data_IF_320635856049
#
_entry.id   IF_320635856049
#
_cell.length_a   1.000
_cell.length_b   1.000
_cell.length_c   1.000
_cell.angle_alpha   90.00
_cell.angle_beta   90.00
_cell.angle_gamma   90.00
#
_symmetry.space_group_name_H-M   'P 1'
#
loop_
_entity.id
_entity.type
_entity.pdbx_description
1 polymer ?
#
# COMPACT_ATOMS: atom_id res chain seq x y z
N UNK A 1 0.17 -20.37 -14.05
CA UNK A 1 -1.00 -20.52 -15.21
C UNK A 1 -2.15 -22.04 -14.22
N UNK A 2 -2.99 -20.98 -14.18
CA UNK A 2 -4.23 -21.93 -13.74
C UNK A 2 -4.62 -22.89 -12.28
N UNK A 3 -4.03 -21.88 -11.23
CA UNK A 3 -4.74 -22.03 -9.96
C UNK A 3 -6.14 -21.27 -10.42
N UNK A 4 -6.78 -22.33 -9.90
CA UNK A 4 -8.54 -21.89 -10.39
C UNK A 4 -8.95 -20.87 -9.60
N UNK A 5 -9.25 -20.01 -10.78
CA UNK A 5 -9.84 -18.42 -9.29
C UNK A 5 -10.39 -18.40 -8.70
N UNK A 6 -10.37 -18.62 -7.75
CA UNK A 6 -11.26 -18.45 -6.07
C UNK A 6 -11.96 -17.15 -6.57
N UNK A 7 -13.49 -17.97 -5.93
CA UNK A 7 -14.33 -16.40 -6.47
C UNK A 7 -13.90 -15.66 -5.41
N UNK A 8 -13.83 -14.01 -6.51
CA UNK A 8 -13.76 -12.56 -5.72
C UNK A 8 -14.62 -12.47 -4.70
N UNK A 9 -13.93 -11.61 -3.53
CA UNK A 9 -15.32 -11.46 -2.48
C UNK A 9 -15.34 -9.95 -2.97
N UNK A 10 -17.03 -9.91 -2.67
CA UNK A 10 -17.42 -8.43 -2.98
C UNK A 10 -17.65 -8.02 -1.12
N UNK A 11 -18.01 -6.71 -1.65
CA UNK A 11 -18.20 -5.94 0.06
C UNK A 11 -19.27 -6.86 0.55
N UNK A 12 -20.36 -6.89 0.25
CA UNK A 12 -21.38 -7.66 1.05
C UNK A 12 -20.65 -8.57 1.82
N UNK A 13 -19.65 -9.80 1.26
CA UNK A 13 -19.01 -10.69 2.02
C UNK A 13 -18.17 -10.64 2.41
N UNK A 14 -17.46 -9.41 2.77
CA UNK A 14 -16.74 -9.09 3.24
C UNK A 14 -16.78 -8.68 5.01
N UNK A 15 -18.57 -7.79 4.76
CA UNK A 15 -18.93 -7.55 5.86
C UNK A 15 -19.42 -8.96 6.42
N UNK A 16 -20.06 -9.52 6.08
CA UNK A 16 -20.11 -10.88 6.74
C UNK A 16 -19.03 -11.65 7.62
N UNK A 17 -17.84 -11.71 6.68
CA UNK A 17 -16.73 -12.61 7.38
C UNK A 17 -15.92 -11.56 8.73
N UNK A 18 -16.44 -10.34 7.78
CA UNK A 18 -16.07 -9.58 9.58
C UNK A 18 -17.16 -9.85 10.65
N UNK A 19 -18.11 -10.13 10.78
CA UNK A 19 -18.82 -10.31 11.40
C UNK A 19 -18.89 -11.93 12.04
N UNK A 20 -18.07 -12.92 11.43
CA UNK A 20 -17.97 -14.55 11.50
C UNK A 20 -16.63 -14.02 12.63
N UNK A 21 -16.21 -13.14 11.98
CA UNK A 21 -14.85 -13.18 12.89
C UNK A 21 -15.13 -12.16 14.36
N UNK A 22 -15.82 -11.66 14.61
CA UNK A 22 -16.05 -10.91 15.78
C UNK A 22 -16.40 -11.77 16.49
N UNK A 23 -17.92 -12.68 15.84
CA UNK A 23 -18.34 -13.60 16.87
C UNK A 23 -17.76 -14.55 17.53
N UNK A 24 -16.70 -15.23 16.72
CA UNK A 24 -15.54 -16.45 16.85
C UNK A 24 -15.09 -16.20 17.81
N UNK A 25 -14.91 -14.37 18.40
CA UNK A 25 -13.57 -13.83 19.19
C UNK A 25 -14.44 -13.28 20.36
N UNK A 26 -15.55 -13.28 20.47
CA UNK A 26 -16.84 -12.67 21.38
C UNK A 26 -16.23 -12.66 22.68
N UNK A 27 -15.45 -14.13 23.20
CA UNK A 27 -15.46 -14.18 24.52
C UNK A 27 -13.93 -13.44 24.39
N UNK A 28 -13.15 -13.23 23.61
CA UNK A 28 -11.80 -13.18 23.71
C UNK A 28 -12.05 -11.31 23.48
N UNK A 29 -12.83 -10.62 23.10
CA UNK A 29 -12.94 -9.02 22.89
C UNK A 29 -13.00 -8.42 24.32
N UNK A 30 -12.94 -7.34 24.46
CA UNK A 30 -12.86 -6.51 25.41
C UNK A 30 -13.29 -5.23 25.21
N UNK A 31 -12.58 -4.33 24.64
CA UNK A 31 -12.49 -3.28 23.92
C UNK A 31 -13.81 -3.32 23.05
N UNK A 32 -13.48 -3.95 21.80
CA UNK A 32 -14.19 -3.87 21.08
C UNK A 32 -15.87 -4.20 20.90
N UNK A 33 -16.16 -5.71 22.42
CA UNK A 33 -17.35 -6.49 22.44
C UNK A 33 -18.46 -5.25 22.66
N UNK A 34 -18.44 -3.99 23.14
CA UNK A 34 -19.48 -2.88 22.95
C UNK A 34 -20.29 -2.48 21.83
N UNK A 35 -19.74 -2.77 20.75
CA UNK A 35 -19.70 -2.05 19.48
C UNK A 35 -20.10 -3.31 18.95
N UNK A 36 -19.39 -4.64 18.58
CA UNK A 36 -19.80 -5.56 18.27
C UNK A 36 -21.16 -5.66 16.92
N UNK A 37 -22.01 -5.22 17.53
CA UNK A 37 -23.45 -5.23 16.76
C UNK A 37 -23.89 -3.83 15.97
N UNK A 38 -22.35 -2.93 16.06
CA UNK A 38 -22.66 -1.35 14.96
C UNK A 38 -22.41 -1.86 13.56
N UNK A 39 -22.90 -1.68 12.62
CA UNK A 39 -22.83 -1.72 11.58
C UNK A 39 -21.14 -0.92 10.94
N UNK A 40 -21.07 0.32 11.72
CA UNK A 40 -20.39 1.30 11.59
C UNK A 40 -18.50 0.67 12.11
N UNK A 41 -18.83 -0.22 12.97
CA UNK A 41 -17.88 -0.90 13.56
C UNK A 41 -16.74 -2.04 11.84
N UNK A 42 -18.32 -2.57 11.61
CA UNK A 42 -17.71 -3.98 10.50
C UNK A 42 -16.94 -2.33 9.09
N UNK A 43 -17.51 -1.50 9.04
CA UNK A 43 -16.69 -0.64 8.12
C UNK A 43 -15.70 -0.22 8.13
N UNK A 44 -15.68 0.05 9.57
CA UNK A 44 -13.99 0.83 10.16
C UNK A 44 -13.30 -0.18 10.29
N UNK A 45 -13.27 -1.66 10.63
CA UNK A 45 -12.65 -2.84 10.95
C UNK A 45 -12.07 -3.47 8.97
N UNK A 46 -12.86 -3.19 8.19
CA UNK A 46 -12.52 -3.45 6.91
C UNK A 46 -11.52 -2.34 5.93
N UNK A 47 -11.64 -1.54 6.32
CA UNK A 47 -10.89 -0.31 6.15
C UNK A 47 -9.98 -0.40 7.08
N UNK A 48 -9.53 -0.90 8.12
CA UNK A 48 -8.61 -0.84 8.86
C UNK A 48 -7.36 -2.09 7.82
N UNK A 49 -8.17 -3.30 8.10
CA UNK A 49 -7.67 -4.68 7.63
C UNK A 49 -6.89 -4.17 6.01
N UNK A 50 -7.80 -3.33 5.26
CA UNK A 50 -7.43 -2.92 4.24
C UNK A 50 -5.91 -1.90 4.24
N UNK A 51 -6.06 -1.37 4.75
CA UNK A 51 -5.07 -0.36 5.35
C UNK A 51 -3.78 -0.67 5.71
N UNK A 52 -3.58 -1.95 6.63
CA UNK A 52 -2.76 -3.05 6.89
C UNK A 52 -2.17 -3.64 5.48
N UNK A 53 -2.88 -4.04 4.66
CA UNK A 53 -2.82 -4.49 3.53
C UNK A 53 -1.54 -3.94 2.64
N UNK A 54 -2.40 -2.57 2.39
CA UNK A 54 -1.72 -1.92 1.70
C UNK A 54 -0.44 -1.33 2.25
N UNK A 55 -0.14 -1.02 3.57
CA UNK A 55 1.03 -0.63 3.86
C UNK A 55 1.82 -1.85 4.46
N UNK A 56 1.69 -3.22 3.99
CA UNK A 56 2.43 -5.00 4.01
C UNK A 56 2.65 -4.79 5.48
N UNK A 57 1.63 -4.34 6.36
CA UNK A 57 1.81 -4.79 7.95
C UNK A 57 0.86 -6.19 8.46
N UNK A 58 1.63 -6.74 9.11
CA UNK A 58 0.71 -7.77 9.74
C UNK A 58 0.09 -8.10 10.81
N UNK A 59 -0.64 -9.13 10.90
CA UNK A 59 -1.61 -8.58 12.15
C UNK A 59 -0.81 -9.22 13.66
N UNK A 60 0.70 -9.73 13.24
CA UNK A 60 1.54 -10.74 14.12
C UNK A 60 2.37 -9.45 14.50
N UNK A 61 3.08 -8.30 13.74
CA UNK A 61 3.44 -7.40 13.80
C UNK A 61 2.91 -6.09 14.84
N UNK A 62 1.57 -6.07 14.39
CA UNK A 62 0.43 -5.49 15.40
C UNK A 62 0.43 -5.97 16.49
N UNK A 63 0.52 -6.87 16.80
CA UNK A 63 0.64 -7.97 18.36
C UNK A 63 2.02 -7.46 19.37
N UNK A 64 2.79 -7.52 18.28
CA UNK A 64 4.46 -7.14 18.89
C UNK A 64 4.28 -5.85 19.53
N UNK A 65 4.02 -4.72 18.56
CA UNK A 65 3.53 -3.47 18.91
C UNK A 65 2.95 -3.08 20.04
N UNK A 66 1.91 -4.10 20.40
CA UNK A 66 0.72 -3.82 21.26
C UNK A 66 1.35 -4.51 22.71
N UNK A 67 2.57 -5.45 22.55
CA UNK A 67 3.35 -5.38 23.72
C UNK A 67 4.20 -4.83 24.10
N UNK A 68 4.69 -4.08 23.08
CA UNK A 68 5.75 -2.84 23.88
C UNK A 68 5.31 -1.22 23.58
N UNK A 69 4.36 -1.15 23.72
CA UNK A 69 3.44 0.03 24.01
C UNK A 69 3.28 0.71 25.45
N UNK A 70 3.85 1.70 25.97
CA UNK A 70 3.61 1.69 27.97
C UNK A 70 2.31 2.31 28.07
N UNK A 71 0.84 2.58 26.47
CA UNK A 71 -0.08 2.57 27.39
C UNK A 71 -1.13 1.40 27.24
N UNK A 72 -0.84 0.59 28.31
CA UNK A 72 -2.41 0.09 28.69
C UNK A 72 -3.39 -0.39 27.80
N UNK A 73 -4.14 0.67 27.54
CA UNK A 73 -5.34 0.58 26.89
C UNK A 73 -5.39 0.90 25.19
N UNK A 74 -4.28 1.02 25.10
CA UNK A 74 -3.74 1.74 23.40
C UNK A 74 -3.13 0.28 23.27
N UNK A 75 -2.18 -0.41 24.04
CA UNK A 75 -1.79 -1.95 23.69
C UNK A 75 -3.06 -3.18 23.26
N UNK A 76 -4.06 -2.99 24.26
CA UNK A 76 -5.38 -3.85 24.72
C UNK A 76 -5.82 -3.79 23.00
N UNK A 77 -6.15 -2.19 23.07
CA UNK A 77 -7.06 -2.02 21.44
C UNK A 77 -6.05 -2.56 20.29
N UNK A 78 -4.98 -2.42 20.56
CA UNK A 78 -3.80 -3.23 19.09
C UNK A 78 -3.93 -4.34 19.52
N UNK A 79 -4.10 -5.19 20.46
CA UNK A 79 -3.81 -6.88 20.12
C UNK A 79 -5.44 -7.69 19.99
N UNK A 80 -6.86 -6.41 20.25
CA UNK A 80 -7.67 -7.07 19.75
C UNK A 80 -7.81 -6.88 18.30
N UNK A 81 -7.52 -6.04 17.74
CA UNK A 81 -7.21 -5.31 16.46
C UNK A 81 -6.01 -6.41 15.40
N UNK A 82 -5.41 -6.54 16.22
CA UNK A 82 -4.34 -7.91 15.71
C UNK A 82 -5.24 -9.24 15.66
N UNK A 83 -6.07 -9.61 16.50
CA UNK A 83 -7.12 -11.04 16.35
C UNK A 83 -8.19 -11.14 15.65
N UNK A 84 -8.37 -9.75 15.49
CA UNK A 84 -9.38 -9.23 14.31
C UNK A 84 -8.62 -9.55 13.04
N UNK A 85 -8.30 -8.80 12.65
CA UNK A 85 -7.31 -8.85 11.06
C UNK A 85 -6.89 -10.52 11.36
N UNK A 86 -6.28 -11.01 12.02
CA UNK A 86 -5.76 -12.55 11.60
C UNK A 86 -6.66 -13.40 11.89
N UNK A 87 -8.21 -13.53 12.67
CA UNK A 87 -9.25 -14.18 12.22
C UNK A 87 -9.75 -13.85 11.24
N UNK A 88 -10.17 -12.62 10.53
CA UNK A 88 -11.03 -12.78 9.38
C UNK A 88 -9.73 -12.80 8.26
N UNK A 89 -8.41 -12.44 8.28
CA UNK A 89 -7.92 -13.26 6.88
C UNK A 89 -7.76 -15.08 6.88
N UNK A 90 -7.66 -15.63 8.35
CA UNK A 90 -8.15 -16.74 8.08
C UNK A 90 -9.23 -17.39 7.52
N UNK A 91 -10.33 -16.70 7.85
CA UNK A 91 -11.71 -16.75 6.87
C UNK A 91 -11.66 -16.58 5.52
N UNK A 92 -11.21 -15.41 4.71
CA UNK A 92 -11.10 -15.26 3.61
C UNK A 92 -10.41 -15.97 2.88
N UNK A 93 -9.26 -16.81 3.41
CA UNK A 93 -8.00 -17.43 3.02
C UNK A 93 -8.73 -19.06 2.60
N UNK A 94 -9.88 -19.83 3.26
CA UNK A 94 -10.49 -20.58 3.19
C UNK A 94 -11.04 -20.99 1.89
N UNK A 95 -11.95 -19.68 1.34
CA UNK A 95 -12.89 -20.13 0.18
C UNK A 95 -12.59 -18.93 -0.60
N UNK A 96 -11.98 -17.85 -0.71
CA UNK A 96 -12.34 -16.34 -1.29
C UNK A 96 -11.05 -16.14 -1.84
N UNK A 97 -10.99 -15.22 -3.02
CA UNK A 97 -9.94 -14.70 -3.46
C UNK A 97 -9.36 -13.10 -2.97
N UNK A 98 -8.45 -13.14 -1.98
CA UNK A 98 -9.20 -11.21 -1.42
C UNK A 98 -8.22 -10.33 -2.53
N UNK A 99 -9.05 -9.85 -3.15
CA UNK A 99 -8.37 -8.78 -3.79
C UNK A 99 -7.17 -7.73 -3.47
N UNK A 100 -7.08 -7.28 -2.10
CA UNK A 100 -6.54 -7.18 -1.49
C UNK A 100 -5.14 -7.67 -0.96
N UNK A 101 -5.15 -8.99 -1.34
CA UNK A 101 -3.82 -9.48 -1.47
C UNK A 101 -2.99 -9.63 -2.93
N UNK A 102 -3.58 -9.17 -3.51
CA UNK A 102 -3.11 -9.56 -4.94
C UNK A 102 -1.55 -9.59 -5.40
N UNK A 103 -1.83 -7.77 -4.69
CA UNK A 103 -0.07 -7.06 -5.24
C UNK A 103 0.75 -8.08 -4.25
N UNK A 104 0.34 -8.71 -3.14
CA UNK A 104 1.43 -9.45 -2.29
C UNK A 104 1.64 -10.76 -3.14
N UNK A 105 0.55 -11.09 -3.70
CA UNK A 105 0.97 -12.71 -4.24
C UNK A 105 1.54 -12.10 -5.87
N UNK A 106 1.29 -11.39 -6.40
CA UNK A 106 2.01 -11.07 -7.22
C UNK A 106 3.66 -10.39 -7.46
N UNK A 107 3.62 -10.08 -6.33
CA UNK A 107 5.02 -9.57 -5.43
C UNK A 107 5.90 -11.23 -5.78
N UNK A 108 5.10 -11.78 -4.84
CA UNK A 108 6.09 -13.18 -4.67
C UNK A 108 6.12 -13.96 -6.14
N UNK A 109 4.99 -13.90 -7.11
CA UNK A 109 5.26 -14.61 -7.94
C UNK A 109 5.96 -14.10 -9.38
N UNK A 110 6.43 -12.30 -9.07
CA UNK A 110 7.12 -11.61 -9.98
C UNK A 110 8.72 -12.47 -9.44
N UNK A 111 9.11 -12.65 -7.87
CA UNK A 111 9.95 -13.33 -7.76
C UNK A 111 10.62 -14.57 -8.41
N UNK A 112 9.02 -15.26 -8.49
CA UNK A 112 9.63 -16.95 -8.73
C UNK A 112 9.72 -17.04 -10.24
N UNK A 113 9.49 -15.95 -10.86
CA UNK A 113 9.30 -16.15 -12.59
C UNK A 113 10.35 -15.27 -13.38
N UNK A 114 10.29 -15.79 -14.56
CA UNK A 114 11.47 -14.70 -15.45
C UNK A 114 10.80 -14.08 -16.08
N UNK A 115 9.51 -13.35 -15.72
CA UNK A 115 8.31 -12.95 -17.00
C UNK A 115 9.28 -11.98 -17.18
N UNK A 116 9.66 -10.82 -16.35
CA UNK A 116 10.48 -9.55 -16.92
C UNK A 116 11.79 -9.67 -17.22
N UNK A 117 12.22 -10.94 -17.37
CA UNK A 117 13.91 -11.18 -17.63
C UNK A 117 13.82 -10.33 -19.13
N UNK A 118 14.94 -9.62 -19.61
CA UNK A 118 15.10 -8.66 -20.43
C UNK A 118 14.29 -7.82 -21.20
N UNK A 119 13.16 -7.18 -20.48
CA UNK A 119 12.14 -6.37 -20.49
C UNK A 119 12.27 -5.41 -19.98
N UNK A 120 12.06 -4.03 -20.49
CA UNK A 120 11.37 -2.44 -19.72
C UNK A 120 10.71 -2.53 -19.61
N UNK A 121 10.84 -2.09 -18.58
CA UNK A 121 9.05 -1.97 -17.54
C UNK A 121 9.27 -0.37 -16.99
N UNK A 122 7.74 -0.15 -17.48
CA UNK A 122 7.35 1.60 -17.24
C UNK A 122 6.71 1.21 -16.17
N UNK A 123 6.91 2.48 -15.61
CA UNK A 123 5.87 3.29 -14.57
C UNK A 123 5.27 4.56 -14.86
N UNK A 124 4.18 4.47 -15.55
CA UNK A 124 3.56 6.20 -15.86
C UNK A 124 2.63 6.52 -15.00
N UNK A 125 2.32 7.93 -15.15
CA UNK A 125 1.08 8.70 -14.07
C UNK A 125 0.53 8.66 -12.68
N UNK A 126 2.00 7.64 -11.74
CA UNK A 126 1.67 7.41 -10.67
C UNK A 126 2.36 8.93 -9.73
N UNK A 127 1.09 8.73 -8.68
CA UNK A 127 1.51 10.34 -7.57
C UNK A 127 2.22 9.80 -6.43
N UNK A 128 2.53 8.30 -6.45
CA UNK A 128 3.20 7.61 -5.37
C UNK A 128 3.26 6.09 -5.39
N UNK A 129 3.18 5.51 -4.41
CA UNK A 129 3.25 3.45 -4.38
C UNK A 129 2.64 3.59 -3.00
N UNK A 130 1.61 2.77 -2.83
CA UNK A 130 1.69 1.93 -1.54
C UNK A 130 2.70 0.80 -1.42
N UNK A 131 2.84 0.45 -0.09
CA UNK A 131 4.07 -0.32 0.11
C UNK A 131 3.59 -1.86 -0.38
N UNK A 132 2.60 -2.21 -0.94
CA UNK A 132 2.39 -3.34 -1.85
C UNK A 132 2.94 -3.12 -3.22
N UNK A 133 2.82 -2.24 -3.41
CA UNK A 133 3.10 -1.82 -5.06
C UNK A 133 4.77 -1.68 -4.48
N UNK A 134 4.87 -0.91 -3.97
CA UNK A 134 6.67 -0.58 -4.32
C UNK A 134 7.39 -2.35 -3.96
N UNK A 135 6.62 -2.94 -2.88
CA UNK A 135 7.25 -4.45 -3.12
C UNK A 135 7.12 -4.94 -4.43
N UNK A 136 6.63 -4.91 -5.36
CA UNK A 136 6.32 -5.22 -6.60
C UNK A 136 7.43 -4.55 -7.63
N UNK A 137 7.58 -3.39 -7.25
CA UNK A 137 8.45 -2.79 -8.03
C UNK A 137 10.25 -3.51 -7.59
N UNK A 138 9.90 -3.65 -6.61
CA UNK A 138 11.25 -3.84 -5.57
C UNK A 138 11.45 -5.50 -6.35
N UNK A 139 10.61 -6.55 -6.61
CA UNK A 139 10.70 -7.97 -6.95
C UNK A 139 10.76 -7.69 -8.48
N UNK A 140 10.64 -6.33 -9.58
CA UNK A 140 10.86 -6.52 -10.87
C UNK A 140 12.27 -6.03 -11.07
N UNK A 141 12.98 -4.93 -10.17
CA UNK A 141 13.93 -4.61 -10.24
C UNK A 141 14.90 -5.22 -10.52
N UNK A 142 15.69 -6.34 -9.95
CA UNK A 142 16.44 -7.48 -10.05
C UNK A 142 16.64 -7.91 -11.51
N UNK A 143 15.37 -7.88 -12.42
CA UNK A 143 14.84 -9.13 -13.08
C UNK A 143 14.43 -8.20 -14.98
N UNK A 144 14.48 -7.72 -14.42
CA UNK A 144 14.15 -5.92 -15.77
C UNK A 144 15.27 -5.83 -16.13
N UNK A 145 15.66 -5.54 -17.62
CA UNK A 145 16.83 -4.64 -17.55
C UNK A 145 16.74 -3.30 -17.48
N UNK A 146 15.68 -2.58 -17.69
CA UNK A 146 14.82 -1.23 -17.58
C UNK A 146 14.24 -1.15 -16.66
N UNK A 147 14.12 -0.48 -15.91
CA UNK A 147 12.50 0.15 -15.26
C UNK A 147 12.73 1.66 -15.18
N UNK A 148 11.56 1.75 -15.93
CA UNK A 148 11.24 3.34 -16.05
C UNK A 148 10.69 4.01 -15.34
N UNK A 149 10.49 5.00 -14.21
CA UNK A 149 9.14 5.39 -13.02
C UNK A 149 9.20 7.22 -13.65
N UNK A 150 8.10 8.01 -13.87
CA UNK A 150 7.69 9.17 -13.98
C UNK A 150 7.65 9.48 -13.01
N UNK A 151 7.44 10.31 -12.13
CA UNK A 151 7.34 11.54 -11.19
C UNK A 151 6.60 12.84 -11.73
N UNK A 152 5.45 13.25 -11.40
CA UNK A 152 5.08 14.73 -11.21
C UNK A 152 5.60 15.60 -9.91
N UNK A 153 6.76 16.35 -10.35
CA UNK A 153 7.43 17.48 -9.23
C UNK A 153 7.99 18.41 -9.89
N UNK A 154 8.53 19.20 -8.72
CA UNK A 154 8.73 20.49 -8.81
C UNK A 154 10.23 20.16 -9.36
N UNK A 155 11.28 21.09 -10.10
CA UNK A 155 12.78 20.56 -10.30
C UNK A 155 13.89 20.30 -9.41
N UNK A 156 13.28 20.89 -7.97
CA UNK A 156 14.38 20.83 -6.71
C UNK A 156 13.75 19.11 -6.00
N UNK A 157 13.67 18.26 -6.52
CA UNK A 157 14.33 16.66 -5.64
C UNK A 157 14.35 16.56 -4.09
N UNK A 158 15.59 17.85 -4.35
CA UNK A 158 16.50 17.82 -2.63
C UNK A 158 15.53 19.52 -1.58
N UNK A 159 14.46 19.74 -2.13
CA UNK A 159 13.77 20.47 -1.20
C UNK A 159 13.01 19.74 -0.22
N UNK A 160 14.00 19.66 1.39
CA UNK A 160 13.11 19.37 2.35
C UNK A 160 12.21 20.56 2.69
N UNK A 161 10.62 20.24 3.12
CA UNK A 161 9.86 21.17 3.52
C UNK A 161 8.55 21.25 3.24
N UNK A 162 7.45 21.60 3.46
CA UNK A 162 6.10 21.60 3.05
C UNK A 162 6.04 22.45 2.03
N UNK A 163 6.15 21.95 1.20
CA UNK A 163 5.75 22.19 -0.50
C UNK A 163 4.55 21.14 -0.89
N UNK A 164 3.95 21.40 -1.78
CA UNK A 164 2.50 20.54 -2.79
C UNK A 164 3.23 18.85 -3.23
N UNK A 165 4.70 19.10 -3.49
CA UNK A 165 5.71 17.78 -4.32
C UNK A 165 6.57 17.25 -3.07
N UNK A 166 6.11 17.23 -1.99
CA UNK A 166 6.89 16.32 -0.47
C UNK A 166 6.61 15.30 -0.12
N UNK A 167 5.04 14.86 -1.07
CA UNK A 167 4.87 13.10 -0.94
C UNK A 167 5.50 12.53 -1.88
N UNK A 168 5.63 13.66 -3.14
CA UNK A 168 6.82 12.69 -4.73
C UNK A 168 8.03 12.77 -4.24
N UNK A 169 8.25 13.77 -3.83
CA UNK A 169 10.13 13.98 -3.14
C UNK A 169 10.55 12.70 -2.50
N UNK A 170 9.81 12.45 -1.40
CA UNK A 170 9.72 11.13 -0.60
C UNK A 170 9.47 9.77 -1.44
N UNK A 171 8.43 9.64 -2.22
CA UNK A 171 8.47 9.03 -2.60
C UNK A 171 9.74 8.20 -3.45
N UNK A 172 10.14 9.17 -4.48
CA UNK A 172 11.64 8.96 -5.14
C UNK A 172 12.57 8.91 -4.08
N UNK A 173 12.89 9.13 -2.94
CA UNK A 173 13.65 8.83 -1.97
C UNK A 173 13.04 6.91 -1.57
N UNK A 174 12.32 6.46 -1.51
CA UNK A 174 12.07 5.42 -1.18
C UNK A 174 11.90 4.19 -2.11
N UNK A 175 12.02 4.87 -3.83
CA UNK A 175 12.30 4.50 -4.90
C UNK A 175 13.64 4.01 -5.14
N UNK A 176 14.67 4.76 -4.45
CA UNK A 176 16.17 4.55 -4.33
C UNK A 176 16.71 3.66 -3.40
N UNK A 177 16.13 3.87 -2.48
CA UNK A 177 16.11 2.50 -1.41
C UNK A 177 15.57 1.09 -1.54
N UNK A 178 14.54 1.50 -2.16
CA UNK A 178 14.14 -0.57 -2.65
C UNK A 178 15.15 -0.99 -4.20
N UNK A 179 15.73 0.35 -4.88
CA UNK A 179 16.93 -0.09 -5.60
C UNK A 179 18.12 -0.75 -5.07
N UNK A 180 18.24 0.13 -4.05
CA UNK A 180 20.01 -0.20 -3.56
C UNK A 180 19.56 -1.29 -2.60
N UNK A 181 18.09 -1.90 -1.69
CA UNK A 181 18.65 -3.00 -1.35
C UNK A 181 18.31 -3.99 -2.61
N UNK A 182 17.75 -4.14 -3.81
CA UNK A 182 18.12 -5.08 -4.59
C UNK A 182 19.53 -4.96 -5.06
N UNK A 183 20.43 -3.64 -4.84
CA UNK A 183 21.72 -3.94 -5.39
C UNK A 183 21.43 -3.29 -6.93
N UNK A 184 20.18 -2.87 -7.52
CA UNK A 184 20.10 -1.95 -8.72
C UNK A 184 20.89 -0.44 -8.20
N UNK A 185 21.05 -0.25 -9.62
CA UNK A 185 21.88 0.92 -9.94
C UNK A 185 20.93 1.84 -10.93
N UNK A 186 20.79 3.08 -9.64
CA UNK A 186 19.86 4.65 -10.26
C UNK A 186 20.78 5.43 -11.13
N UNK A 187 20.03 5.49 -12.59
CA UNK A 187 20.91 6.78 -13.30
C UNK A 187 20.68 8.05 -12.76
N UNK A 188 20.99 9.39 -12.96
CA UNK A 188 20.27 10.21 -13.09
C UNK A 188 18.79 10.97 -13.61
N UNK A 189 17.92 11.43 -12.53
CA UNK A 189 17.03 11.59 -12.92
C UNK A 189 17.26 12.32 -14.43
N UNK A 190 16.20 12.38 -15.37
CA UNK A 190 15.96 12.68 -16.46
C UNK A 190 14.80 14.18 -16.25
N UNK A 191 14.71 15.46 -16.49
CA UNK A 191 13.92 16.11 -16.42
C UNK A 191 13.22 16.54 -17.89
N UNK A 192 11.86 15.75 -17.90
CA UNK A 192 11.19 16.08 -19.14
C UNK A 192 10.63 17.65 -19.45
N UNK A 193 11.14 18.47 -19.98
CA UNK A 193 10.77 20.20 -20.42
C UNK A 193 9.81 19.87 -21.11
N UNK A 194 8.33 20.09 -20.77
CA UNK A 194 7.28 20.19 -21.58
C UNK A 194 7.43 21.99 -22.39
N UNK A 195 7.78 21.62 -23.55
CA UNK A 195 8.09 22.87 -24.09
C UNK A 195 7.27 23.86 -24.59
N UNK A 196 5.79 23.05 -24.75
CA UNK A 196 4.30 23.78 -25.01
C UNK A 196 3.77 23.29 -24.48
N UNK A 197 3.10 24.56 -23.26
CA UNK A 197 2.06 24.08 -22.11
C UNK A 197 0.78 24.53 -23.42
N UNK A 198 -0.05 23.61 -23.63
CA UNK A 198 -1.27 23.46 -23.73
C UNK A 198 -2.28 24.05 -23.16
N UNK A 199 -2.09 24.53 -21.49
CA UNK A 199 -3.10 25.20 -20.29
C UNK A 199 -3.23 26.70 -21.09
N UNK A 200 -4.15 27.38 -20.68
CA UNK A 200 -4.70 28.64 -20.86
C UNK A 200 -3.71 29.50 -20.03
N UNK A 201 -3.36 30.72 -20.35
CA UNK A 201 -2.52 31.31 -19.35
C UNK A 201 -2.97 31.62 -17.75
N UNK A 202 -4.22 31.36 -18.03
CA UNK A 202 -4.59 31.86 -16.57
C UNK A 202 -4.25 30.86 -15.88
N UNK A 203 -4.38 29.76 -16.18
CA UNK A 203 -4.17 28.22 -15.43
C UNK A 203 -2.71 28.57 -14.99
N UNK A 204 -1.94 28.89 -16.22
CA UNK A 204 -0.42 29.02 -15.94
C UNK A 204 -0.18 30.00 -14.96
N UNK A 205 -0.92 31.22 -15.02
CA UNK A 205 -0.38 31.84 -14.18
C UNK A 205 -0.98 31.77 -12.71
N UNK A 206 -1.85 31.10 -12.60
CA UNK A 206 -2.41 30.93 -11.28
C UNK A 206 -1.80 29.83 -10.54
N UNK A 207 -0.74 28.74 -11.46
CA UNK A 207 -0.29 27.93 -10.65
C UNK A 207 1.29 28.22 -10.10
N UNK A 208 1.70 29.68 -10.94
CA UNK A 208 2.86 30.29 -10.74
C UNK A 208 2.79 31.41 -9.28
N UNK A 209 1.97 31.71 -8.94
CA UNK A 209 1.47 32.41 -7.84
C UNK A 209 0.66 31.55 -6.33
N UNK A 210 0.06 30.21 -7.28
CA UNK A 210 -0.30 29.10 -5.81
C UNK A 210 0.81 28.29 -5.72
N UNK A 211 2.04 28.13 -6.54
CA UNK A 211 2.95 27.02 -5.92
C UNK A 211 4.16 27.97 -5.89
N UNK A 212 4.27 28.92 -5.53
CA UNK A 212 4.98 29.84 -4.78
C UNK A 212 6.60 30.03 -5.66
N UNK A 213 6.60 30.66 -7.04
CA UNK A 213 7.78 31.33 -6.63
C UNK A 213 7.75 33.09 -6.62
#
# INVERSE_FOLDING_TARGET
YGKALNKTIDDGTRKVLMSLSLEALSGKLEYFKRFSSKPALLSNLLTFVTELKQCAVTPDEIAEISGKTGNKSLGKKLSELSLIAASYDALVSRSFFDDENLLTIAADMISETDFFDGKAVYFDAFCGFTKQERNCIKSILPKAENVFISLCTDRDLSREGISVFENVNSEFSHLKECAAEQNVGVSSPEILNVKEDGRSPELVYLEKYLCGE
#
